data_IF_651212016177
#
_entry.id   IF_651212016177
#
_cell.length_a   1.000
_cell.length_b   1.000
_cell.length_c   1.000
_cell.angle_alpha   90.00
_cell.angle_beta   90.00
_cell.angle_gamma   90.00
#
_symmetry.space_group_name_H-M   'P 1'
#
loop_
_entity.id
_entity.type
_entity.pdbx_description
1 polymer ?
#
# COMPACT_ATOMS: atom_id res chain seq x y z
N UNK A 1 -6.56 9.91 11.03
CA UNK A 1 -7.24 9.31 10.06
C UNK A 1 -7.10 7.80 9.67
N UNK A 2 -7.93 7.42 8.95
CA UNK A 2 -8.37 6.15 8.62
C UNK A 2 -6.96 5.47 8.48
N UNK A 3 -7.07 3.98 8.33
CA UNK A 3 -5.97 3.16 8.43
C UNK A 3 -5.92 2.49 7.54
N UNK A 4 -5.45 1.71 6.65
CA UNK A 4 -5.31 0.92 5.23
C UNK A 4 -4.53 -0.45 4.90
N UNK A 5 -4.72 -1.06 4.78
CA UNK A 5 -3.40 -2.12 4.83
C UNK A 5 -3.23 -2.38 2.82
N UNK A 6 -2.07 -2.13 2.08
CA UNK A 6 -2.54 -2.46 0.96
C UNK A 6 -1.16 -3.63 0.96
N UNK A 7 -1.62 -4.59 0.44
CA UNK A 7 -0.86 -5.63 -0.30
C UNK A 7 -0.68 -5.80 -1.34
N UNK A 8 0.69 -6.00 -1.65
CA UNK A 8 0.90 -5.71 -3.22
C UNK A 8 1.90 -6.89 -3.86
N UNK A 9 1.12 -7.15 -4.80
CA UNK A 9 2.01 -8.39 -5.81
C UNK A 9 2.56 -8.17 -6.82
N UNK A 10 4.26 -8.12 -7.20
CA UNK A 10 4.88 -7.58 -8.30
C UNK A 10 4.13 -8.44 -9.70
N UNK A 11 4.58 -8.11 -10.11
CA UNK A 11 4.58 -8.56 -11.80
C UNK A 11 5.92 -8.55 -12.10
N UNK A 12 6.39 -9.97 -13.34
CA UNK A 12 7.49 -9.78 -13.38
C UNK A 12 8.51 -8.52 -13.61
N UNK A 13 7.99 -8.06 -14.61
CA UNK A 13 8.40 -6.40 -14.94
C UNK A 13 8.49 -5.34 -13.30
N UNK A 14 7.88 -6.05 -12.53
CA UNK A 14 8.14 -5.56 -11.26
C UNK A 14 9.25 -5.47 -10.55
N UNK A 15 9.59 -7.21 -10.21
CA UNK A 15 10.58 -7.79 -10.04
C UNK A 15 11.89 -7.33 -10.45
N UNK A 16 11.66 -7.21 -11.89
CA UNK A 16 13.11 -7.04 -12.91
C UNK A 16 13.73 -5.74 -12.30
N UNK A 17 12.27 -4.63 -12.28
CA UNK A 17 12.94 -3.17 -11.78
C UNK A 17 13.38 -2.73 -10.39
N UNK A 18 12.63 -3.59 -9.42
CA UNK A 18 13.52 -3.82 -7.76
C UNK A 18 14.29 -4.43 -8.10
N UNK A 19 14.95 -4.96 -8.64
CA UNK A 19 16.30 -5.85 -8.50
C UNK A 19 17.44 -5.05 -9.03
N UNK A 20 16.61 -4.33 -10.49
CA UNK A 20 17.85 -3.47 -10.93
C UNK A 20 18.12 -2.01 -10.85
N UNK A 21 17.19 -1.50 -9.57
CA UNK A 21 17.00 -0.37 -9.02
C UNK A 21 16.25 -0.39 -8.31
N UNK A 22 16.64 -0.94 -6.78
CA UNK A 22 15.84 -0.95 -5.45
C UNK A 22 15.54 0.49 -4.98
N UNK A 23 16.27 1.80 -5.55
CA UNK A 23 15.65 2.89 -5.12
C UNK A 23 14.49 3.45 -5.49
N UNK A 24 13.77 2.45 -6.80
CA UNK A 24 12.80 2.24 -7.59
C UNK A 24 11.59 2.71 -6.21
N UNK A 25 11.57 1.85 -5.40
CA UNK A 25 10.62 1.20 -3.71
C UNK A 25 10.55 2.60 -3.18
N UNK A 26 11.83 3.52 -2.90
CA UNK A 26 11.70 4.97 -2.14
C UNK A 26 10.88 5.81 -2.86
N UNK A 27 11.23 5.82 -4.31
CA UNK A 27 10.50 7.07 -5.50
C UNK A 27 8.82 5.92 -5.52
N UNK A 28 8.29 5.39 -4.71
CA UNK A 28 7.15 4.76 -4.98
C UNK A 28 6.22 4.93 -4.42
N UNK A 29 6.85 5.61 -2.45
CA UNK A 29 6.73 6.03 -1.47
C UNK A 29 6.53 7.17 -1.31
N UNK A 30 7.45 8.77 -1.98
CA UNK A 30 6.97 9.40 -2.52
C UNK A 30 5.73 9.78 -3.06
N UNK A 31 5.84 9.11 -4.57
CA UNK A 31 4.37 9.35 -4.90
C UNK A 31 2.72 9.07 -3.96
N UNK A 32 3.18 8.12 -3.22
CA UNK A 32 2.28 7.97 -2.67
C UNK A 32 1.98 8.73 -1.64
N UNK A 33 3.11 9.23 -1.05
CA UNK A 33 2.70 10.67 -0.03
C UNK A 33 2.08 12.04 -1.12
N UNK A 34 2.38 12.32 -2.25
CA UNK A 34 2.22 13.19 -2.97
C UNK A 34 0.68 13.13 -3.34
N UNK A 35 0.16 11.98 -3.60
CA UNK A 35 -1.26 11.56 -3.80
C UNK A 35 -2.06 11.46 -2.38
N UNK A 36 -1.64 11.64 -1.29
CA UNK A 36 -1.90 11.79 -0.31
C UNK A 36 -2.22 11.11 0.94
N UNK A 37 -1.66 10.10 0.70
CA UNK A 37 -1.39 8.62 1.93
C UNK A 37 -0.07 9.03 2.42
N UNK A 38 -0.12 8.67 4.00
CA UNK A 38 0.63 8.33 4.22
C UNK A 38 1.52 7.30 4.85
N UNK A 39 2.58 6.67 4.92
CA UNK A 39 3.08 5.12 4.81
C UNK A 39 3.67 5.39 6.20
N UNK A 40 2.79 4.41 6.99
CA UNK A 40 3.15 4.76 8.57
C UNK A 40 4.61 3.26 8.48
N UNK A 41 3.70 1.93 7.75
CA UNK A 41 5.25 1.08 8.02
C UNK A 41 5.04 0.30 6.53
N UNK A 42 6.37 -0.22 6.45
CA UNK A 42 6.06 -1.06 4.95
C UNK A 42 6.96 -2.34 5.27
N UNK A 43 6.78 -3.67 4.99
CA UNK A 43 7.45 -4.85 5.66
C UNK A 43 7.73 -5.25 3.61
N UNK A 44 9.14 -6.18 3.25
CA UNK A 44 9.21 -6.31 2.22
C UNK A 44 8.58 -8.08 2.98
N UNK A 45 8.00 -8.66 2.28
CA UNK A 45 7.24 -10.55 2.34
C UNK A 45 7.60 -11.25 1.45
N UNK A 46 8.09 -12.97 2.04
CA UNK A 46 7.61 -14.23 1.31
C UNK A 46 6.20 -15.01 1.35
N UNK A 47 5.99 -15.16 0.26
CA UNK A 47 4.31 -16.08 -0.10
C UNK A 47 3.57 -15.03 -1.14
N UNK A 48 2.30 -14.82 -1.15
CA UNK A 48 1.33 -14.57 -1.31
C UNK A 48 1.73 -13.19 -2.36
N UNK A 49 2.15 -12.51 -0.94
CA UNK A 49 1.89 -10.89 -1.44
C UNK A 49 3.63 -10.81 -1.39
N UNK A 50 4.39 -9.41 -1.80
CA UNK A 50 5.52 -9.36 -1.81
C UNK A 50 6.14 -8.11 -0.88
N UNK A 51 4.60 -7.26 -0.66
CA UNK A 51 5.02 -6.31 0.54
C UNK A 51 3.80 -5.81 1.22
N UNK A 52 4.31 -5.98 2.45
CA UNK A 52 2.85 -4.90 3.38
C UNK A 52 3.16 -3.93 3.52
N UNK A 53 2.08 -2.97 3.24
CA UNK A 53 2.39 -1.16 3.63
C UNK A 53 0.87 -1.12 4.47
N UNK A 54 1.26 -0.30 5.60
CA UNK A 54 0.07 0.43 6.46
C UNK A 54 0.21 2.06 6.25
N UNK A 55 -0.93 1.86 5.77
CA UNK A 55 -0.62 3.56 5.14
C UNK A 55 -2.00 4.15 5.83
N UNK A 56 -1.93 5.97 6.30
CA UNK A 56 -3.20 6.43 6.83
C UNK A 56 -3.70 7.40 5.49
N UNK A 57 -4.93 7.65 5.22
CA UNK A 57 -5.64 8.40 4.21
C UNK A 57 -6.44 9.28 4.73
N UNK A 58 -6.56 10.53 4.20
CA UNK A 58 -8.20 11.35 4.98
C UNK A 58 -9.23 10.35 4.67
N UNK A 59 -9.16 9.69 3.30
CA UNK A 59 -11.14 8.86 2.71
C UNK A 59 -10.89 7.59 2.22
N UNK A 60 -11.29 7.28 2.18
CA UNK A 60 -11.45 5.81 0.72
C UNK A 60 -10.95 6.11 -0.72
N UNK A 61 -11.21 7.16 -0.53
CA UNK A 61 -11.46 7.76 -2.38
C UNK A 61 -10.21 8.50 -2.35
N UNK A 62 -9.33 8.80 -1.58
CA UNK A 62 -7.89 9.30 -1.65
C UNK A 62 -6.75 7.19 -1.60
N UNK A 63 -7.35 6.60 -0.66
CA UNK A 63 -6.54 5.49 -1.05
C UNK A 63 -6.72 4.48 -2.64
N UNK A 64 -8.39 4.89 -2.77
CA UNK A 64 -8.62 4.36 -4.14
C UNK A 64 -7.31 4.94 -5.09
N UNK A 65 -7.31 5.83 -5.02
CA UNK A 65 -6.80 6.82 -6.21
C UNK A 65 -5.08 6.11 -6.53
N UNK A 66 -4.68 6.35 -5.44
CA UNK A 66 -3.38 5.77 -5.32
C UNK A 66 -2.97 4.27 -5.53
N UNK A 67 -4.53 2.89 -5.60
CA UNK A 67 -4.19 2.11 -5.49
C UNK A 67 -4.36 1.82 -7.02
N UNK A 68 -5.14 2.78 -7.35
CA UNK A 68 -4.78 3.02 -9.32
C UNK A 68 -4.37 2.98 -9.83
N UNK A 69 -3.70 4.13 -9.25
CA UNK A 69 -2.70 4.63 -10.27
C UNK A 69 -1.05 4.10 -10.03
N UNK A 70 -0.89 3.33 -8.56
CA UNK A 70 0.13 2.44 -9.35
C UNK A 70 -0.30 1.25 -9.74
N UNK A 71 -1.43 0.55 -9.57
CA UNK A 71 -1.77 -0.73 -10.45
C UNK A 71 -1.85 -0.51 -11.82
N UNK A 72 -1.83 0.67 -12.56
CA UNK A 72 -1.82 1.26 -13.69
C UNK A 72 -0.57 1.16 -14.49
N UNK A 73 0.46 1.56 -13.52
CA UNK A 73 1.89 1.33 -13.99
C UNK A 73 2.42 0.12 -14.41
N UNK A 74 1.48 -1.34 -13.84
CA UNK A 74 1.93 -2.56 -14.51
C UNK A 74 2.53 -3.03 -13.62
N UNK A 75 3.58 -2.89 -12.86
CA UNK A 75 4.80 -3.35 -12.61
C UNK A 75 3.78 -3.93 -10.83
N UNK A 76 2.90 -3.93 -10.22
CA UNK A 76 2.33 -4.17 -9.24
C UNK A 76 0.65 -4.63 -9.48
N UNK A 77 0.19 -5.39 -8.42
CA UNK A 77 -0.86 -5.27 -7.97
C UNK A 77 -1.50 -5.38 -6.98
N UNK A 78 -2.50 -4.43 -6.71
CA UNK A 78 -2.42 -3.96 -4.62
C UNK A 78 -4.07 -4.62 -4.15
N UNK A 79 -4.20 -4.92 -3.17
CA UNK A 79 -5.21 -5.10 -2.62
C UNK A 79 -5.31 -4.41 -1.29
N UNK A 80 -6.43 -3.82 -1.33
CA UNK A 80 -6.30 -2.51 -0.22
C UNK A 80 -7.25 -2.58 0.79
N UNK A 81 -7.13 -2.60 2.08
CA UNK A 81 -8.21 -3.23 3.35
C UNK A 81 -8.11 -1.96 3.80
N UNK A 82 -9.57 -1.90 3.64
CA UNK A 82 -9.50 -1.03 5.28
C UNK A 82 -9.43 -1.42 6.72
N UNK A 83 -8.68 -1.03 7.43
CA UNK A 83 -8.36 -1.12 8.91
C UNK A 83 -9.21 -0.52 10.06
N UNK A 84 -9.60 -1.51 11.14
CA UNK A 84 -9.86 -0.58 11.96
C UNK A 84 -9.15 -0.90 13.25
N UNK A 85 -8.92 0.10 13.75
CA UNK A 85 -8.03 -0.33 15.64
C UNK A 85 -8.74 -1.19 16.26
N UNK A 86 -8.05 -1.61 17.19
CA UNK A 86 -8.63 -3.19 17.74
C UNK A 86 -9.81 -2.46 18.77
N UNK A 87 -9.36 -1.51 19.59
CA UNK A 87 -10.29 -0.48 20.50
C UNK A 87 -11.50 -0.44 19.84
N UNK A 88 -11.43 0.21 18.72
CA UNK A 88 -12.74 0.60 17.92
C UNK A 88 -13.70 -0.25 17.23
N UNK A 89 -13.25 -1.34 16.34
CA UNK A 89 -13.37 -2.56 16.98
C UNK A 89 -14.28 -3.19 17.54
N UNK A 90 -13.84 -3.31 19.21
CA UNK A 90 -14.32 -3.48 20.29
C UNK A 90 -15.66 -2.78 21.07
N UNK A 91 -15.73 -1.56 20.76
CA UNK A 91 -16.32 -0.73 21.04
C UNK A 91 -17.33 -0.72 20.04
N UNK A 92 -17.33 -1.12 18.63
CA UNK A 92 -18.66 -1.59 18.23
C UNK A 92 -19.22 -2.17 18.47
N UNK A 93 -19.31 -3.47 19.37
CA UNK A 93 -19.27 -4.46 19.67
C UNK A 93 -20.16 -4.53 20.82
N UNK A 94 -19.94 -2.99 21.56
CA UNK A 94 -20.61 -2.69 23.17
C UNK A 94 -22.11 -2.75 22.73
#
# INVERSE_FOLDING_TARGET
MPIFILLSTLSQQGVQTIKSNPERLRQVNKDVEELGCRVLHQWATLGSFDFVNVVEAPDIATVAKVSVSLGARGSTKIETLPALEIEEFLHALE
#
